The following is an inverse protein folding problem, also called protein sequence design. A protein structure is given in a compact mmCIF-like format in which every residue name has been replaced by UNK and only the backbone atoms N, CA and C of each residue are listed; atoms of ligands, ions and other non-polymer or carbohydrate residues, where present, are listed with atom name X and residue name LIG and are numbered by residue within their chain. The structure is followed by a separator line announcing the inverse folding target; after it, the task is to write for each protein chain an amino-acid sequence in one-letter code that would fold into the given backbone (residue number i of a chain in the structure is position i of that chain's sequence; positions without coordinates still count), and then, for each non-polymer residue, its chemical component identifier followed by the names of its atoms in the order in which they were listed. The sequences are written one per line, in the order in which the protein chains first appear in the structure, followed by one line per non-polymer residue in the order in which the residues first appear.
data_IF_055239405727
#
_entry.id   IF_055239405727
#
_cell.length_a   1.000
_cell.length_b   1.000
_cell.length_c   1.000
_cell.angle_alpha   90.00
_cell.angle_beta   90.00
_cell.angle_gamma   90.00
#
_symmetry.space_group_name_H-M   'P 1'
#
loop_
_entity.id
_entity.type
_entity.pdbx_description
1 polymer ?
#
# COMPACT_ATOMS: atom_id res chain seq x y z
N UNK A 1 -10.66 2.87 23.41
CA UNK A 1 -12.44 2.67 22.60
C UNK A 1 -12.09 2.38 20.85
N UNK A 2 -11.68 1.16 19.61
CA UNK A 2 -10.90 1.41 18.51
C UNK A 2 -12.42 2.09 17.97
N UNK A 3 -12.86 3.08 18.05
CA UNK A 3 -13.67 3.92 17.13
C UNK A 3 -13.47 3.47 15.11
N UNK A 4 -14.51 3.03 14.58
CA UNK A 4 -14.24 2.61 13.33
C UNK A 4 -15.52 3.84 12.80
N UNK A 5 -14.57 4.23 11.52
CA UNK A 5 -15.47 5.16 10.96
C UNK A 5 -15.34 4.26 9.70
N UNK A 6 -16.93 4.38 8.73
CA UNK A 6 -17.00 3.74 7.74
C UNK A 6 -17.36 4.80 6.60
N UNK A 7 -15.67 4.77 5.70
CA UNK A 7 -15.93 5.94 4.65
C UNK A 7 -16.75 6.17 3.50
N UNK A 8 -17.32 4.05 3.15
CA UNK A 8 -19.03 4.41 2.52
C UNK A 8 -18.17 3.00 1.22
N UNK A 9 -19.11 3.11 0.57
CA UNK A 9 -18.90 1.52 -0.48
C UNK A 9 -18.15 2.03 -1.50
N UNK A 10 -17.57 1.79 -2.57
CA UNK A 10 -17.06 1.84 -4.14
C UNK A 10 -17.78 0.52 -4.93
N UNK A 11 -18.46 0.07 -5.61
CA UNK A 11 -19.00 -0.84 -6.00
C UNK A 11 -18.91 -1.76 -5.16
N UNK A 12 -19.73 -1.49 -4.12
CA UNK A 12 -20.26 -2.90 -2.98
C UNK A 12 -18.24 -3.55 -2.12
N UNK A 13 -17.52 -2.54 -2.66
CA UNK A 13 -16.24 -2.81 -1.70
C UNK A 13 -16.40 -1.53 -0.27
N UNK A 14 -16.24 -2.10 0.97
CA UNK A 14 -15.99 -1.51 1.97
C UNK A 14 -14.85 -0.61 2.27
N UNK A 15 -15.12 0.17 2.38
CA UNK A 15 -13.88 1.09 3.00
C UNK A 15 -14.20 1.74 4.14
N UNK A 16 -13.00 1.33 5.41
CA UNK A 16 -13.28 1.50 6.64
C UNK A 16 -12.36 2.17 7.24
N UNK A 17 -12.16 3.04 8.25
CA UNK A 17 -10.69 3.42 8.82
C UNK A 17 -11.20 3.29 10.10
N UNK A 18 -9.65 3.10 10.53
CA UNK A 18 -10.03 2.96 12.64
C UNK A 18 -9.24 4.61 12.50
N UNK A 19 -9.61 4.43 13.98
CA UNK A 19 -9.23 6.20 14.47
C UNK A 19 -7.60 5.85 15.02
N UNK A 20 -6.88 4.81 14.87
CA UNK A 20 -5.54 4.84 14.89
C UNK A 20 -4.65 5.14 13.33
N UNK A 21 -5.27 4.77 12.31
CA UNK A 21 -5.13 5.05 10.93
C UNK A 21 -4.70 6.92 10.67
N UNK A 22 -5.54 7.34 11.26
CA UNK A 22 -5.37 9.09 11.22
C UNK A 22 -4.19 9.17 12.13
N UNK A 23 -4.45 8.63 13.36
CA UNK A 23 -2.72 8.89 14.06
C UNK A 23 -1.32 8.20 13.32
N UNK A 24 -1.83 7.20 12.38
CA UNK A 24 -0.37 6.93 11.98
C UNK A 24 -0.63 7.66 10.64
N UNK A 25 -1.50 8.47 10.25
CA UNK A 25 -1.27 9.94 9.05
C UNK A 25 -0.46 10.55 9.58
N UNK A 26 -0.68 11.25 10.84
CA UNK A 26 -0.18 11.95 11.54
C UNK A 26 1.35 12.35 11.65
N UNK A 27 1.38 10.97 12.37
CA UNK A 27 2.94 10.72 12.90
C UNK A 27 3.78 10.24 11.22
N UNK A 28 3.19 9.59 10.58
CA UNK A 28 4.05 9.40 8.73
C UNK A 28 4.29 11.07 8.87
N UNK A 29 2.93 12.14 8.87
CA UNK A 29 3.58 13.48 8.25
C UNK A 29 4.42 14.48 9.02
N UNK A 30 4.08 14.13 10.51
CA UNK A 30 5.57 14.64 11.24
C UNK A 30 6.98 14.42 10.60
N UNK A 31 7.13 12.51 10.62
CA UNK A 31 8.25 12.10 10.31
C UNK A 31 8.63 13.10 8.85
N UNK A 32 8.50 12.69 7.71
CA UNK A 32 8.29 13.17 6.41
C UNK A 32 8.90 14.57 6.85
N UNK A 33 7.69 15.48 7.30
CA UNK A 33 8.60 16.94 7.79
C UNK A 33 9.45 17.13 8.18
N UNK A 34 9.99 16.40 9.29
CA UNK A 34 11.41 16.21 9.80
C UNK A 34 12.47 15.38 8.82
N UNK A 35 11.99 14.89 8.01
CA UNK A 35 13.07 14.75 7.10
C UNK A 35 13.48 15.11 6.17
N UNK A 36 12.15 15.74 5.57
CA UNK A 36 11.96 17.15 4.25
C UNK A 36 13.10 18.35 4.98
N UNK A 37 12.80 18.70 6.35
CA UNK A 37 13.54 19.85 6.98
C UNK A 37 14.83 19.51 7.38
N UNK A 38 15.22 18.83 7.95
CA UNK A 38 16.42 18.48 8.17
C UNK A 38 17.31 17.42 7.74
N UNK A 39 16.55 16.86 7.05
CA UNK A 39 17.32 15.57 5.88
C UNK A 39 17.46 15.95 4.56
N UNK A 40 16.81 16.79 3.96
CA UNK A 40 16.42 17.43 2.65
C UNK A 40 16.58 18.65 2.50
N UNK A 41 17.21 19.20 3.16
CA UNK A 41 17.04 20.90 3.40
C UNK A 41 16.04 22.20 2.84
N UNK A 42 14.89 21.52 2.84
CA UNK A 42 13.70 21.80 2.09
C UNK A 42 13.34 23.03 3.43
N UNK A 43 12.89 24.18 3.18
CA UNK A 43 12.38 25.70 3.97
C UNK A 43 11.21 24.62 4.42
N UNK A 44 10.85 25.42 6.03
CA UNK A 44 9.96 24.55 6.92
C UNK A 44 8.90 24.26 6.25
N UNK A 45 8.09 25.27 5.94
CA UNK A 45 6.49 25.40 4.78
C UNK A 45 6.53 24.69 3.96
N UNK A 46 7.82 24.19 2.90
CA UNK A 46 7.70 23.63 1.42
C UNK A 46 8.08 22.13 2.20
N UNK A 47 8.56 21.47 3.64
CA UNK A 47 8.88 20.76 4.01
C UNK A 47 7.35 20.05 4.65
N UNK A 48 6.71 20.50 4.70
CA UNK A 48 5.25 20.22 5.89
C UNK A 48 4.43 19.93 4.86
N UNK A 49 4.35 20.96 3.66
CA UNK A 49 3.23 20.61 2.47
C UNK A 49 3.70 19.31 1.81
N UNK A 50 5.37 19.11 1.32
CA UNK A 50 5.56 17.92 0.74
C UNK A 50 5.58 16.62 1.84
N UNK A 51 5.68 16.44 2.63
CA UNK A 51 5.38 15.63 3.75
C UNK A 51 3.97 14.95 3.57
N UNK A 52 2.95 16.26 3.74
CA UNK A 52 1.13 16.26 4.05
C UNK A 52 1.43 15.42 2.29
N UNK A 53 1.96 15.74 1.39
CA UNK A 53 1.32 15.03 -0.29
C UNK A 53 2.15 13.84 0.21
N UNK A 54 3.42 13.26 0.71
CA UNK A 54 4.16 12.03 1.18
C UNK A 54 3.10 11.16 1.86
N UNK A 55 2.86 11.79 2.77
CA UNK A 55 1.95 11.00 3.62
C UNK A 55 0.23 10.43 2.97
N UNK A 56 -0.03 11.39 2.13
CA UNK A 56 -1.74 11.25 1.03
C UNK A 56 -0.70 10.12 -0.14
N UNK A 57 0.24 10.07 -0.56
CA UNK A 57 0.45 8.92 -1.40
C UNK A 57 1.24 7.72 -0.78
N UNK A 58 1.65 7.67 0.75
CA UNK A 58 1.62 6.25 1.40
C UNK A 58 0.02 5.36 1.47
N UNK A 59 -1.01 6.57 1.54
CA UNK A 59 -1.93 5.45 1.46
C UNK A 59 -2.43 5.43 0.49
N UNK A 60 -2.20 6.18 -1.13
CA UNK A 60 -2.72 5.82 -1.85
C UNK A 60 -2.39 4.61 -2.56
N UNK A 61 -0.86 4.61 -2.07
CA UNK A 61 0.10 3.35 -2.63
C UNK A 61 -0.56 1.57 -1.67
N UNK A 62 -0.90 1.83 -0.18
CA UNK A 62 -1.69 1.16 0.25
C UNK A 62 -2.78 0.55 -0.13
N UNK A 63 -3.53 2.10 -0.42
CA UNK A 63 -4.39 1.51 -1.62
C UNK A 63 -4.83 0.80 -2.38
N UNK A 64 -4.04 1.12 -3.40
CA UNK A 64 -3.94 0.56 -4.82
C UNK A 64 -3.20 -0.85 -4.38
N UNK A 65 -2.53 -1.27 -3.66
CA UNK A 65 -2.15 -2.84 -3.01
C UNK A 65 -3.13 -3.44 -2.24
N UNK A 66 -4.16 -2.99 -1.55
CA UNK A 66 -5.18 -3.50 -1.66
C UNK A 66 -5.90 -3.69 -2.85
N UNK A 67 -6.34 -2.62 -3.99
CA UNK A 67 -6.86 -2.60 -4.95
C UNK A 67 -6.77 -4.58 -5.84
N UNK A 68 -5.31 -4.72 -5.52
CA UNK A 68 -4.36 -5.83 -6.31
C UNK A 68 -4.72 -7.05 -6.12
N UNK A 69 -4.82 -7.17 -4.62
CA UNK A 69 -5.63 -8.39 -3.67
C UNK A 69 -7.19 -8.10 -3.67
N UNK A 70 -8.60 -7.06 -4.22
CA UNK A 70 -9.59 -7.04 -4.29
C UNK A 70 -9.63 -7.59 -5.77
N UNK A 71 -8.77 -7.42 -6.99
CA UNK A 71 -8.92 -8.02 -8.58
C UNK A 71 -8.78 -9.45 -8.03
N UNK A 72 -7.20 -9.80 -7.37
CA UNK A 72 -7.17 -11.18 -7.89
C UNK A 72 -8.30 -12.17 -6.91
N UNK A 73 -9.26 -11.48 -5.70
CA UNK A 73 -9.97 -12.31 -5.08
C UNK A 73 -11.01 -12.57 -6.11
N UNK A 74 -11.86 -11.70 -6.50
CA UNK A 74 -12.59 -11.70 -7.35
C UNK A 74 -12.47 -12.58 -8.45
N UNK A 75 -10.78 -12.83 -9.58
CA UNK A 75 -10.87 -13.83 -9.76
C UNK A 75 -10.90 -14.95 -9.53
N UNK A 76 -10.35 -15.39 -8.49
CA UNK A 76 -11.12 -16.57 -7.42
C UNK A 76 -12.16 -17.41 -7.24
N UNK A 77 -13.43 -16.15 -8.04
CA UNK A 77 -14.40 -16.39 -7.45
C UNK A 77 -15.04 -16.35 -6.15
N UNK A 78 -13.95 -16.04 -5.02
CA UNK A 78 -13.99 -15.43 -3.68
C UNK A 78 -13.68 -14.09 -3.77
N UNK A 79 -14.69 -13.22 -3.79
CA UNK A 79 -14.32 -11.71 -3.28
C UNK A 79 -14.10 -11.25 -2.65
N UNK A 80 -13.01 -10.42 -2.10
CA UNK A 80 -13.11 -9.18 -0.72
C UNK A 80 -14.26 -8.46 -0.36
N UNK A 81 -14.52 -8.26 0.86
CA UNK A 81 -15.56 -7.35 0.99
C UNK A 81 -14.97 -6.16 1.27
N UNK A 82 -14.00 -5.95 1.30
CA UNK A 82 -13.41 -4.40 1.93
C UNK A 82 -12.14 -3.99 1.67
N UNK A 83 -11.94 -3.50 2.76
CA UNK A 83 -10.44 -2.78 3.05
C UNK A 83 -10.80 -2.19 4.40
N UNK A 84 -9.44 -2.05 5.11
CA UNK A 84 -10.03 -1.26 6.47
C UNK A 84 -8.51 -0.82 6.51
N UNK A 85 -8.11 0.47 6.88
CA UNK A 85 -7.01 1.00 7.15
C UNK A 85 -6.83 0.83 8.72
N UNK A 86 -5.39 0.61 9.41
CA UNK A 86 -5.00 0.85 10.45
C UNK A 86 -3.87 0.94 10.85
N UNK A 87 -3.18 1.84 11.47
CA UNK A 87 -1.83 2.23 11.78
C UNK A 87 -1.55 3.25 10.39
N UNK A 88 -0.42 2.98 9.84
CA UNK A 88 0.58 3.43 8.56
C UNK A 88 0.29 2.38 7.49
N UNK A 89 -0.99 1.21 7.47
CA UNK A 89 -1.13 0.07 6.97
C UNK A 89 -2.57 0.01 6.62
N UNK A 90 -3.07 -0.88 5.93
CA UNK A 90 -4.71 -1.78 5.85
C UNK A 90 -4.81 -3.19 5.95
N UNK A 91 -5.63 -3.67 5.80
CA UNK A 91 -6.08 -5.17 6.51
C UNK A 91 -7.04 -5.28 5.22
N UNK A 92 -7.08 -6.49 4.36
CA UNK A 92 -7.64 -7.24 3.34
C UNK A 92 -9.06 -7.81 4.11
N UNK A 93 -10.54 -7.35 3.57
CA UNK A 93 -11.59 -7.83 4.73
C UNK A 93 -11.93 -9.29 3.86
N UNK A 94 -12.66 -10.02 4.16
CA UNK A 94 -13.09 -11.25 4.02
C UNK A 94 -14.74 -11.60 4.45
N UNK A 95 -15.48 -12.51 3.32
CA UNK A 95 -16.92 -12.45 4.53
C UNK A 95 -16.73 -13.23 5.00
N UNK A 96 -17.69 -13.29 6.64
CA UNK A 96 -17.16 -13.90 7.48
C UNK A 96 -17.87 -15.23 7.64
N UNK A 97 -18.69 -15.39 6.50
CA UNK A 97 -18.97 -16.72 6.06
C UNK A 97 -18.27 -17.45 5.30
N UNK A 98 -17.36 -17.22 4.70
CA UNK A 98 -16.67 -17.66 4.01
C UNK A 98 -16.47 -19.43 4.13
N UNK A 99 -16.03 -20.03 3.81
CA UNK A 99 -15.80 -21.96 3.49
C UNK A 99 -14.05 -21.84 3.73
N UNK A 100 -13.74 -23.06 4.54
CA UNK A 100 -12.75 -23.16 4.39
C UNK A 100 -11.75 -23.08 2.72
N UNK A 101 -10.99 -22.65 2.42
CA UNK A 101 -10.42 -22.42 0.60
C UNK A 101 -9.14 -23.36 0.57
N UNK A 102 -9.26 -23.80 -0.79
CA UNK A 102 -7.81 -24.44 -1.24
C UNK A 102 -6.96 -23.24 -1.18
N UNK A 103 -5.52 -23.93 -0.47
CA UNK A 103 -4.38 -23.25 -0.29
C UNK A 103 -4.16 -22.10 -1.70
N UNK A 104 -4.44 -22.33 -3.02
CA UNK A 104 -3.97 -22.17 -4.26
C UNK A 104 -5.06 -20.60 -4.17
N UNK A 105 -5.88 -20.60 -3.70
CA UNK A 105 -6.71 -19.13 -3.73
C UNK A 105 -6.05 -18.39 -2.61
N UNK A 106 -5.54 -18.89 -1.27
CA UNK A 106 -5.17 -17.80 -0.55
C UNK A 106 -3.34 -17.36 -1.40
N UNK A 107 -3.10 -18.10 -2.29
CA UNK A 107 -1.76 -17.92 -2.40
C UNK A 107 -1.79 -16.65 -3.93
N UNK A 108 -3.05 -17.07 -4.56
CA UNK A 108 -3.95 -16.10 -5.87
C UNK A 108 -3.83 -14.83 -5.08
N UNK A 109 -4.65 -14.49 -3.77
CA UNK A 109 -5.36 -13.28 -3.42
C UNK A 109 -4.33 -12.69 -2.90
N UNK A 110 -2.87 -13.16 -2.22
CA UNK A 110 -1.10 -13.07 -1.22
C UNK A 110 -0.99 -12.23 -2.33
N UNK A 111 -0.66 -12.98 -3.61
CA UNK A 111 0.19 -12.46 -4.89
C UNK A 111 -0.59 -11.16 -5.41
N UNK A 112 -1.92 -10.79 -5.40
CA UNK A 112 -2.17 -9.74 -5.94
C UNK A 112 -2.13 -8.44 -5.41
N UNK A 113 -1.74 -7.93 -4.31
CA UNK A 113 -1.22 -6.90 -3.97
C UNK A 113 0.15 -6.52 -4.40
N UNK A 114 1.13 -7.17 -3.98
CA UNK A 114 2.58 -7.55 -4.53
C UNK A 114 2.94 -7.26 -5.93
N UNK A 115 2.00 -7.87 -6.64
CA UNK A 115 1.98 -8.21 -8.20
C UNK A 115 1.49 -6.41 -8.76
N UNK A 116 0.28 -5.71 -8.02
CA UNK A 116 0.08 -4.32 -8.09
C UNK A 116 0.92 -3.75 -8.05
N UNK A 117 1.38 -3.77 -7.01
CA UNK A 117 2.67 -2.84 -6.00
C UNK A 117 3.93 -2.46 -6.93
N UNK A 118 4.35 -4.06 -7.69
CA UNK A 118 4.94 -3.92 -8.50
C UNK A 118 4.77 -3.32 -10.01
N UNK A 119 3.80 -3.51 -10.29
CA UNK A 119 3.08 -2.53 -11.39
C UNK A 119 3.26 -0.75 -11.02
N UNK A 120 3.02 -0.27 -10.04
CA UNK A 120 3.14 0.97 -10.10
C UNK A 120 4.68 1.54 -9.27
N UNK A 121 5.50 0.72 -8.63
CA UNK A 121 6.96 0.89 -8.93
C UNK A 121 7.53 0.41 -10.11
N UNK A 122 6.77 -0.12 -11.35
CA UNK A 122 7.76 0.12 -12.48
C UNK A 122 7.40 1.49 -13.28
N UNK A 123 6.24 1.62 -13.09
CA UNK A 123 5.88 3.43 -13.20
C UNK A 123 6.13 4.29 -13.08
N UNK A 124 6.22 4.29 -11.73
CA UNK A 124 6.87 5.61 -11.04
C UNK A 124 8.57 5.72 -11.04
N UNK A 125 9.24 4.27 -11.13
CA UNK A 125 10.64 4.50 -11.59
C UNK A 125 10.92 5.05 -13.29
N UNK A 126 9.80 4.25 -14.08
CA UNK A 126 9.85 5.30 -15.20
C UNK A 126 9.85 6.56 -15.24
N UNK A 127 9.18 7.63 -14.49
CA UNK A 127 8.61 8.94 -14.11
C UNK A 127 9.98 9.38 -13.41
N UNK A 128 10.34 8.17 -12.34
CA UNK A 128 12.24 8.72 -12.08
C UNK A 128 12.70 9.30 -13.23
N UNK A 129 12.90 8.37 -13.73
CA UNK A 129 13.93 7.97 -14.52
C UNK A 129 14.19 9.33 -15.76
N UNK A 130 12.63 9.53 -16.18
CA UNK A 130 12.70 10.60 -17.32
C UNK A 130 12.91 11.74 -16.95
N UNK A 131 12.51 12.10 -15.64
CA UNK A 131 12.67 13.70 -14.68
C UNK A 131 13.43 13.81 -14.08
N UNK A 132 14.75 12.88 -13.58
CA UNK A 132 15.89 12.81 -12.78
C UNK A 132 17.11 13.51 -14.10
N UNK A 133 16.34 13.10 -15.96
CA UNK A 133 17.28 13.53 -17.00
C UNK A 133 16.71 15.26 -17.37
N UNK A 134 16.16 15.95 -16.69
CA UNK A 134 15.58 17.23 -17.02
C UNK A 134 16.62 18.41 -16.82
N UNK A 135 17.00 19.36 -17.16
CA UNK A 135 18.02 20.36 -16.88
C UNK A 135 17.18 21.42 -16.06
N UNK A 136 15.38 21.26 -15.95
CA UNK A 136 14.62 22.42 -15.38
C UNK A 136 14.71 22.22 -13.77
N UNK A 137 15.48 21.15 -12.94
CA UNK A 137 15.64 21.01 -11.76
C UNK A 137 15.95 21.69 -10.42
N UNK A 138 15.95 22.95 -11.02
CA UNK A 138 16.75 24.20 -9.98
C UNK A 138 16.03 24.94 -9.36
N UNK A 139 14.41 24.84 -9.68
CA UNK A 139 13.57 25.56 -9.13
C UNK A 139 12.58 25.03 -7.94
N UNK A 140 12.64 25.00 -6.64
CA UNK A 140 12.40 24.62 -5.36
C UNK A 140 11.04 23.94 -5.85
N UNK A 141 9.98 23.98 -6.68
CA UNK A 141 8.86 23.54 -6.93
C UNK A 141 9.25 21.94 -7.27
N UNK A 142 9.70 22.38 -8.74
CA UNK A 142 10.05 20.77 -9.03
C UNK A 142 11.14 20.15 -8.47
N UNK A 143 11.68 20.67 -7.38
CA UNK A 143 12.70 19.72 -6.22
C UNK A 143 11.87 19.01 -5.41
N UNK A 144 10.67 19.26 -5.25
CA UNK A 144 9.66 18.91 -4.28
C UNK A 144 9.02 17.51 -5.47
N UNK A 145 8.58 17.83 -6.46
CA UNK A 145 7.82 17.23 -7.18
C UNK A 145 9.21 15.92 -7.50
N UNK A 146 10.08 16.02 -7.54
CA UNK A 146 11.27 14.82 -7.85
C UNK A 146 11.25 13.85 -6.46
N UNK A 147 11.31 14.83 -5.43
CA UNK A 147 11.49 14.12 -4.26
C UNK A 147 10.06 13.19 -3.58
N UNK A 148 8.68 13.29 -4.33
CA UNK A 148 7.53 12.99 -4.15
C UNK A 148 7.52 11.65 -5.01
N UNK A 149 7.94 11.91 -6.31
CA UNK A 149 8.01 11.14 -7.24
C UNK A 149 8.97 9.88 -6.73
N UNK A 150 10.10 10.15 -6.15
CA UNK A 150 11.22 9.42 -5.67
C UNK A 150 10.66 8.43 -4.83
N UNK A 151 10.17 9.13 -3.63
CA UNK A 151 9.16 8.66 -2.64
C UNK A 151 8.48 7.88 -3.01
N UNK A 152 7.37 7.70 -3.76
CA UNK A 152 6.22 7.15 -4.33
C UNK A 152 6.78 5.79 -4.90
N UNK A 153 7.77 6.25 -5.65
CA UNK A 153 8.56 5.03 -6.18
C UNK A 153 9.20 3.95 -5.11
N UNK A 154 10.28 4.47 -3.85
CA UNK A 154 10.25 3.76 -2.84
C UNK A 154 9.78 3.40 -2.25
N UNK A 155 8.58 3.86 -1.64
CA UNK A 155 7.30 3.09 -1.38
C UNK A 155 6.78 2.29 -1.46
N UNK A 156 6.41 1.72 -2.77
CA UNK A 156 5.84 1.15 -3.62
C UNK A 156 6.77 -0.34 -3.40
N UNK A 157 8.14 -0.07 -3.56
CA UNK A 157 9.12 -0.58 -4.40
C UNK A 157 9.34 -1.44 -2.86
N UNK A 158 9.60 -0.91 -2.25
CA UNK A 158 10.34 -1.40 -0.80
C UNK A 158 9.42 -1.98 0.43
N UNK A 159 8.14 -1.07 0.65
CA UNK A 159 7.11 -1.17 1.57
C UNK A 159 6.08 -2.28 0.87
N UNK A 160 5.94 -1.82 -0.28
CA UNK A 160 4.16 -2.37 -0.62
C UNK A 160 4.48 -3.87 -1.27
N UNK A 161 5.99 -3.72 -2.17
CA UNK A 161 6.38 -4.78 -3.08
C UNK A 161 7.34 -5.99 -2.31
N UNK A 162 8.47 -5.37 -1.77
CA UNK A 162 9.14 -6.52 -1.28
C UNK A 162 8.93 -6.65 0.10
N UNK A 163 8.65 -5.62 1.08
CA UNK A 163 7.97 -5.64 2.35
C UNK A 163 6.88 -6.49 2.44
N UNK A 164 6.22 -7.02 1.71
CA UNK A 164 5.07 -7.23 1.43
C UNK A 164 4.88 -8.83 1.26
N UNK A 165 6.59 -9.40 1.00
CA UNK A 165 7.27 -10.64 1.28
C UNK A 165 7.93 -10.79 2.20
N UNK A 166 8.35 -10.51 2.96
CA UNK A 166 8.39 -10.56 4.95
C UNK A 166 7.33 -10.69 5.69
N UNK A 167 7.70 -12.53 6.02
CA UNK A 167 7.02 -13.13 7.10
C UNK A 167 6.97 -12.65 8.31
N UNK A 168 6.29 -11.29 8.71
CA UNK A 168 5.39 -10.89 9.83
C UNK A 168 4.40 -10.84 10.46
N UNK A 169 3.93 -11.83 10.01
CA UNK A 169 2.84 -12.36 10.51
C UNK A 169 1.31 -12.06 9.78
N UNK A 170 1.49 -10.38 9.25
CA UNK A 170 0.14 -9.70 8.96
C UNK A 170 0.37 -9.62 7.50
N UNK A 171 1.92 -9.41 6.94
CA UNK A 171 2.06 -9.87 5.49
C UNK A 171 1.45 -10.90 4.39
N UNK A 172 1.85 -10.37 2.94
CA UNK A 172 1.71 -11.60 2.27
C UNK A 172 2.80 -12.77 2.26
N UNK A 173 3.79 -12.61 2.74
CA UNK A 173 4.84 -12.85 2.69
C UNK A 173 4.38 -14.34 3.67
N UNK A 174 3.87 -13.84 4.74
CA UNK A 174 3.14 -15.19 5.97
C UNK A 174 1.95 -15.84 5.43
N UNK A 175 1.56 -15.47 4.74
CA UNK A 175 0.46 -16.15 3.80
C UNK A 175 0.83 -17.14 2.94
N UNK A 176 1.94 -16.27 2.04
CA UNK A 176 2.58 -17.07 1.03
C UNK A 176 3.32 -18.62 1.66
N UNK A 177 4.29 -18.41 2.69
CA UNK A 177 4.81 -19.07 3.50
C UNK A 177 3.61 -20.33 4.21
N UNK A 178 2.70 -20.02 4.79
CA UNK A 178 1.81 -21.17 5.00
C UNK A 178 1.26 -22.16 3.80
N UNK A 179 0.40 -20.94 2.83
CA UNK A 179 0.48 -21.81 1.99
C UNK A 179 0.97 -22.66 1.08
N UNK A 180 2.21 -21.86 0.49
CA UNK A 180 2.93 -22.45 -0.21
C UNK A 180 3.33 -23.93 -0.60
N UNK A 181 3.74 -24.47 0.45
CA UNK A 181 3.53 -25.78 0.41
C UNK A 181 2.59 -26.97 0.59
N UNK A 182 1.36 -26.15 0.35
CA UNK A 182 0.14 -26.90 0.26
C UNK A 182 -0.57 -26.69 -1.11
N UNK A 183 0.26 -26.12 -2.04
CA UNK A 183 -0.50 -25.38 -2.90
C UNK A 183 -0.98 -26.86 -3.74
N UNK A 184 -0.49 -28.08 -3.65
CA UNK A 184 -1.17 -29.14 -4.93
C UNK A 184 -2.13 -29.90 -4.26
N UNK A 185 -2.75 -29.37 -2.45
CA UNK A 185 -3.54 -30.38 -2.01
C UNK A 185 -4.59 -29.84 -2.68
N UNK A 186 -5.46 -31.03 -3.55
CA UNK A 186 -6.95 -30.79 -4.37
C UNK A 186 -7.78 -31.05 -2.81
N UNK A 187 -8.17 -30.37 -2.44
CA UNK A 187 -9.36 -30.27 -1.26
C UNK A 187 -10.35 -30.72 -1.96
N UNK A 188 -10.70 -32.15 -2.12
CA UNK A 188 -11.87 -32.52 -2.82
C UNK A 188 -13.17 -32.60 -1.85
N UNK A 189 -13.80 -31.84 -1.95
CA UNK A 189 -15.34 -31.79 -1.43
C UNK A 189 -16.31 -32.95 -1.14
#
# INVERSE_FOLDING_TARGET
MNQLLRLGSLFGFKIMVKITAVTGFLFLWLVFSLVGWLGLDLGAGTAVLTALIAAILHFLGEFWHQLGHAWAARRTGWPMSGVMFIWVLAASLYPKDEPELPARVHIRRALGGPAASLFMTVLMGLVVWVTSTSPVTTISFYISINYLTLFFFLDNLLVFTLGAFLPLGFTDGSTLLRYWPQRHENIIP
#
